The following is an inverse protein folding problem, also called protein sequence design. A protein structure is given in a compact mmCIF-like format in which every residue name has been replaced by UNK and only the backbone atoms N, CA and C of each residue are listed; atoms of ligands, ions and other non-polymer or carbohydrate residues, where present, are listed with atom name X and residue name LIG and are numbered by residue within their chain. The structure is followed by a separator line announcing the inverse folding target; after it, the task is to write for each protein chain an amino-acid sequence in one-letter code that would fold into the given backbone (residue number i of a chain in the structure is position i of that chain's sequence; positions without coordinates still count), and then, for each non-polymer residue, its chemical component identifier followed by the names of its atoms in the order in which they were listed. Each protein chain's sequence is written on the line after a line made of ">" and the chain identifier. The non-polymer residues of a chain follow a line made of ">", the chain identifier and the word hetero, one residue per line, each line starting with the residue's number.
data_IF_600635783467
#
_entry.id   IF_600635783467
#
_cell.length_a   1.000
_cell.length_b   1.000
_cell.length_c   1.000
_cell.angle_alpha   90.00
_cell.angle_beta   90.00
_cell.angle_gamma   90.00
#
_symmetry.space_group_name_H-M   'P 1'
#
loop_
_entity.id
_entity.type
_entity.pdbx_description
1 polymer ?
#
# COMPACT_ATOMS: atom_id res chain seq x y z
N UNK A 1 0.02 -9.06 15.69
CA UNK A 1 -1.39 -8.93 17.12
C UNK A 1 -2.03 -8.08 16.02
N UNK A 2 -3.42 -8.50 16.14
CA UNK A 2 -4.26 -7.87 15.01
C UNK A 2 -4.94 -6.62 15.67
N UNK A 3 -4.75 -5.24 14.97
CA UNK A 3 -5.55 -3.96 15.62
C UNK A 3 -7.25 -4.30 15.59
N UNK A 4 -7.87 -4.05 16.77
CA UNK A 4 -9.13 -3.45 17.33
C UNK A 4 -9.53 -2.42 15.92
N UNK A 5 -9.96 -2.08 14.99
CA UNK A 5 -10.20 -0.71 14.25
C UNK A 5 -11.60 -0.88 13.27
N UNK A 6 -12.67 -0.29 13.20
CA UNK A 6 -13.78 -0.14 12.47
C UNK A 6 -13.36 0.76 11.20
N UNK A 7 -13.82 0.89 9.96
CA UNK A 7 -14.37 1.76 9.06
C UNK A 7 -14.67 2.96 9.56
N UNK A 8 -14.12 4.37 9.71
CA UNK A 8 -15.02 5.68 10.59
C UNK A 8 -15.20 6.17 9.26
N UNK A 9 -14.85 6.27 8.11
CA UNK A 9 -15.59 7.30 6.93
C UNK A 9 -16.78 6.70 6.60
N UNK A 10 -17.35 8.00 5.54
CA UNK A 10 -18.67 7.96 5.16
C UNK A 10 -18.59 7.63 3.55
N UNK A 11 -17.61 7.28 2.64
CA UNK A 11 -17.62 6.56 1.24
C UNK A 11 -18.71 6.13 1.38
N UNK A 12 -19.34 6.49 0.03
CA UNK A 12 -20.84 5.64 -0.34
C UNK A 12 -20.80 5.06 -0.90
N UNK A 13 -21.52 3.85 -1.47
CA UNK A 13 -21.48 2.80 -2.25
C UNK A 13 -21.54 3.23 -3.78
N UNK A 14 -21.58 4.64 -4.24
CA UNK A 14 -21.73 5.49 -5.53
C UNK A 14 -20.25 6.07 -5.40
N UNK A 15 -20.14 6.63 -4.44
CA UNK A 15 -18.24 7.02 -4.79
C UNK A 15 -17.22 5.74 -4.95
N UNK A 16 -17.76 5.05 -4.16
CA UNK A 16 -16.66 3.94 -4.37
C UNK A 16 -16.35 2.88 -5.72
N UNK A 17 -17.85 3.14 -6.43
CA UNK A 17 -17.89 2.37 -7.21
C UNK A 17 -17.53 3.52 -8.92
N UNK A 18 -17.75 4.69 -8.48
CA UNK A 18 -16.67 5.91 -9.45
C UNK A 18 -15.39 6.01 -8.88
N UNK A 19 -14.82 5.77 -7.99
CA UNK A 19 -13.28 5.86 -7.59
C UNK A 19 -12.79 4.42 -8.11
N UNK A 20 -13.47 3.02 -8.17
CA UNK A 20 -13.33 1.72 -8.48
C UNK A 20 -13.17 2.13 -9.84
N UNK A 21 -13.93 2.39 -11.01
CA UNK A 21 -13.80 2.70 -12.45
C UNK A 21 -12.41 3.77 -12.66
N UNK A 22 -12.12 4.96 -11.97
CA UNK A 22 -10.87 5.90 -12.05
C UNK A 22 -9.48 4.89 -11.70
N UNK A 23 -9.67 4.06 -10.29
CA UNK A 23 -8.62 2.90 -10.12
C UNK A 23 -8.23 2.30 -10.93
N UNK A 24 -9.44 1.71 -12.29
CA UNK A 24 -9.29 0.38 -13.46
C UNK A 24 -8.72 0.95 -14.57
N UNK A 25 -9.00 2.22 -14.96
CA UNK A 25 -8.21 3.18 -15.86
C UNK A 25 -7.24 3.58 -15.92
N UNK A 26 -6.19 3.69 -14.30
CA UNK A 26 -5.24 3.67 -14.26
C UNK A 26 -5.14 2.51 -13.96
N UNK A 27 -4.11 1.90 -13.73
CA UNK A 27 -3.29 0.31 -14.00
C UNK A 27 -3.38 -0.14 -15.21
N UNK A 28 -4.57 0.66 -15.81
CA UNK A 28 -5.17 -0.51 -17.07
C UNK A 28 -5.58 -1.59 -17.37
N UNK A 29 -6.79 -1.40 -16.38
CA UNK A 29 -7.48 -2.86 -16.27
C UNK A 29 -8.97 -2.39 -17.12
N UNK A 30 -9.04 -3.16 -17.76
CA UNK A 30 -11.50 -2.77 -18.55
C UNK A 30 -11.94 -2.76 -17.34
N UNK A 31 -12.87 -2.11 -17.48
CA UNK A 31 -14.13 -2.02 -16.35
C UNK A 31 -14.98 -3.44 -16.45
N UNK A 32 -14.62 -4.44 -17.22
CA UNK A 32 -15.43 -5.53 -17.21
C UNK A 32 -14.74 -6.49 -16.87
N UNK A 33 -13.19 -6.31 -16.32
CA UNK A 33 -12.45 -7.52 -16.02
C UNK A 33 -12.38 -7.16 -14.23
N UNK A 34 -13.30 -6.37 -13.98
CA UNK A 34 -13.44 -5.74 -11.98
C UNK A 34 -14.48 -6.52 -11.90
N UNK A 35 -14.12 -7.61 -10.86
CA UNK A 35 -15.70 -8.08 -10.24
C UNK A 35 -15.45 -7.80 -8.71
N UNK A 36 -16.46 -7.16 -8.42
CA UNK A 36 -16.80 -7.07 -6.91
C UNK A 36 -17.95 -8.03 -6.49
N UNK A 37 -17.95 -8.50 -5.56
CA UNK A 37 -19.25 -10.26 -4.88
C UNK A 37 -18.69 -9.97 -3.55
N UNK A 38 -19.98 -10.17 -2.77
CA UNK A 38 -19.99 -10.81 -1.26
C UNK A 38 -18.80 -11.82 -1.15
N UNK A 39 -18.06 -12.10 0.06
CA UNK A 39 -17.34 -13.08 0.12
C UNK A 39 -18.11 -14.25 0.87
N UNK A 40 -18.23 -15.73 0.50
CA UNK A 40 -19.18 -17.00 0.77
C UNK A 40 -18.92 -16.88 2.39
N UNK A 41 -19.56 -17.43 3.02
CA UNK A 41 -19.71 -17.43 4.74
C UNK A 41 -19.31 -16.17 5.23
N UNK A 42 -19.34 -14.88 4.78
CA UNK A 42 -19.58 -13.51 5.55
C UNK A 42 -21.07 -12.91 5.45
N UNK A 43 -21.31 -12.32 6.37
CA UNK A 43 -22.72 -11.62 5.87
C UNK A 43 -22.36 -10.11 5.50
N UNK A 44 -21.31 -9.82 5.74
CA UNK A 44 -21.02 -8.27 5.27
C UNK A 44 -19.32 -8.41 4.58
N UNK A 45 -18.55 -9.12 3.94
CA UNK A 45 -18.07 -9.30 3.52
C UNK A 45 -17.93 -9.25 2.01
N UNK A 46 -16.79 -8.54 1.57
CA UNK A 46 -16.40 -7.93 0.35
C UNK A 46 -15.21 -9.10 0.15
N UNK A 47 -15.25 -8.89 -1.81
CA UNK A 47 -14.34 -9.11 -2.59
C UNK A 47 -14.26 -8.32 -3.69
N UNK A 48 -12.88 -7.79 -3.89
CA UNK A 48 -12.72 -7.28 -5.07
C UNK A 48 -11.53 -8.08 -5.88
N UNK A 49 -11.73 -8.57 -7.19
CA UNK A 49 -11.24 -9.13 -8.17
C UNK A 49 -10.69 -8.68 -9.38
N UNK A 50 -9.55 -8.68 -10.07
CA UNK A 50 -9.59 -7.84 -11.25
C UNK A 50 -8.01 -9.22 -11.57
N UNK A 51 -7.93 -8.95 -13.51
CA UNK A 51 -7.49 -9.69 -14.17
C UNK A 51 -5.92 -8.80 -14.53
N UNK A 52 -4.49 -8.68 -14.06
CA UNK A 52 -3.26 -7.98 -14.68
C UNK A 52 -2.26 -8.53 -15.28
N UNK A 53 -2.24 -8.69 -16.73
CA UNK A 53 -1.30 -9.20 -17.06
C UNK A 53 -1.41 -10.97 -16.43
N UNK A 54 -2.52 -11.45 -16.70
CA UNK A 54 -3.08 -13.10 -16.51
C UNK A 54 -2.74 -13.31 -14.97
N UNK A 55 -2.55 -12.76 -14.75
CA UNK A 55 -2.40 -12.65 -12.40
C UNK A 55 -4.13 -12.27 -12.36
N UNK A 56 -4.47 -13.06 -11.97
CA UNK A 56 -5.56 -12.93 -11.26
C UNK A 56 -5.42 -12.33 -9.65
N UNK A 57 -5.50 -11.14 -9.55
CA UNK A 57 -5.36 -10.02 -8.13
C UNK A 57 -6.35 -10.18 -7.50
N UNK A 58 -6.62 -10.77 -6.12
CA UNK A 58 -7.69 -10.86 -5.32
C UNK A 58 -7.52 -10.20 -3.67
N UNK A 59 -8.58 -9.31 -3.60
CA UNK A 59 -8.60 -8.74 -2.05
C UNK A 59 -9.69 -9.23 -1.50
N UNK A 60 -10.00 -9.51 -0.36
CA UNK A 60 -10.95 -9.42 0.52
C UNK A 60 -11.52 -8.93 1.80
N UNK A 61 -12.13 -7.80 2.41
CA UNK A 61 -12.37 -7.05 3.31
C UNK A 61 -14.24 -7.86 3.92
N UNK A 62 -13.62 -8.67 5.27
CA UNK A 62 -14.37 -9.13 5.76
C UNK A 62 -15.03 -8.35 7.22
N UNK A 63 -13.93 -7.90 7.21
CA UNK A 63 -13.87 -7.02 8.83
C UNK A 63 -14.95 -5.86 9.10
N UNK A 64 -15.62 -5.46 8.37
CA UNK A 64 -16.59 -4.15 8.64
C UNK A 64 -17.67 -4.70 9.14
N UNK A 65 -18.69 -3.65 9.80
CA UNK A 65 -20.22 -3.87 10.03
C UNK A 65 -21.18 -3.95 8.58
N UNK A 66 -20.56 -3.54 7.61
CA UNK A 66 -21.72 -3.04 6.31
C UNK A 66 -20.74 -3.89 4.91
N UNK A 67 -21.58 -4.48 4.28
CA UNK A 67 -21.15 -4.70 2.69
C UNK A 67 -20.42 -3.44 2.38
N UNK A 68 -20.96 -2.02 2.18
CA UNK A 68 -20.68 -0.73 1.86
C UNK A 68 -19.77 -0.16 2.58
N UNK A 69 -19.12 -0.80 3.61
CA UNK A 69 -18.43 -0.23 4.44
C UNK A 69 -16.72 -1.17 3.82
N UNK A 70 -17.08 -2.50 4.27
CA UNK A 70 -16.00 -3.01 3.89
C UNK A 70 -15.89 -2.94 1.95
N UNK A 71 -16.77 -2.68 1.31
CA UNK A 71 -16.13 -2.18 -0.09
C UNK A 71 -15.54 -0.98 -0.30
N UNK A 72 -15.98 -0.11 0.63
CA UNK A 72 -15.67 1.56 0.75
C UNK A 72 -13.42 1.52 1.59
N UNK A 73 -13.58 -0.04 2.30
CA UNK A 73 -11.82 -0.47 2.01
C UNK A 73 -11.24 -0.82 1.18
N UNK A 74 -11.60 -1.58 0.28
CA UNK A 74 -10.96 -2.37 -0.53
C UNK A 74 -10.51 -1.07 -2.20
N UNK A 75 -11.48 -0.39 -2.05
CA UNK A 75 -12.15 0.82 -2.82
C UNK A 75 -10.38 1.86 -2.38
N UNK A 76 -9.92 1.70 -1.31
CA UNK A 76 -9.35 2.67 -0.47
C UNK A 76 -7.92 2.36 -0.52
N UNK A 77 -8.04 0.67 -0.21
CA UNK A 77 -6.88 0.05 -0.10
C UNK A 77 -6.06 0.36 -1.40
N UNK A 78 -6.84 -0.30 -2.87
CA UNK A 78 -6.40 -0.02 -4.18
C UNK A 78 -6.11 1.30 -4.57
N UNK A 79 -6.75 2.24 -4.12
CA UNK A 79 -6.39 3.90 -4.57
C UNK A 79 -4.97 4.55 -3.30
N UNK A 80 -4.40 3.65 -2.84
CA UNK A 80 -3.56 3.84 -1.89
C UNK A 80 -2.57 2.88 -2.66
N UNK A 81 -1.85 1.90 -3.26
CA UNK A 81 -1.36 1.06 -4.04
C UNK A 81 -1.61 1.67 -5.30
N UNK A 82 -2.13 2.10 -6.12
CA UNK A 82 -2.04 2.59 -7.62
C UNK A 82 -1.19 4.23 -7.34
N UNK A 83 -1.72 4.57 -6.38
CA UNK A 83 -0.90 5.97 -6.16
C UNK A 83 1.00 5.63 -5.99
N UNK A 84 0.81 4.47 -5.06
CA UNK A 84 2.39 4.15 -5.26
C UNK A 84 2.96 3.92 -6.36
N UNK A 85 2.52 3.18 -7.03
CA UNK A 85 3.01 2.18 -8.41
C UNK A 85 3.52 3.77 -8.89
N UNK A 86 2.14 4.40 -9.37
CA UNK A 86 2.48 5.81 -10.33
C UNK A 86 3.70 6.91 -9.63
N UNK A 87 3.52 6.51 -8.69
CA UNK A 87 5.40 7.48 -7.94
C UNK A 87 6.29 6.77 -7.39
N UNK A 88 6.65 5.61 -8.61
CA UNK A 88 7.17 4.34 -8.34
C UNK A 88 8.06 4.53 -7.06
N UNK A 89 7.10 3.94 -6.16
CA UNK A 89 7.20 4.24 -4.47
C UNK A 89 7.11 2.77 -4.29
N UNK A 90 6.38 1.54 -4.83
CA UNK A 90 6.25 0.44 -5.01
C UNK A 90 6.06 -0.07 -6.24
N UNK A 91 6.94 -1.00 -6.95
CA UNK A 91 6.49 -2.11 -8.05
C UNK A 91 5.01 -2.96 -7.72
N UNK A 92 4.24 -3.53 -8.82
CA UNK A 92 3.06 -4.02 -9.28
C UNK A 92 3.22 -5.05 -8.55
N UNK A 93 4.54 -5.99 -8.35
CA UNK A 93 4.82 -7.17 -7.44
C UNK A 93 4.27 -6.88 -5.55
N UNK A 94 5.26 -5.78 -5.38
CA UNK A 94 5.54 -4.84 -3.86
C UNK A 94 3.90 -4.69 -3.60
N UNK A 95 3.25 -3.67 -4.20
CA UNK A 95 2.10 -3.81 -4.18
C UNK A 95 0.87 -4.44 -3.85
N UNK A 96 0.71 -5.63 -4.30
CA UNK A 96 0.16 -6.66 -4.41
C UNK A 96 0.50 -8.23 -3.98
N UNK A 97 1.52 -8.04 -3.05
CA UNK A 97 2.16 -9.45 -3.04
C UNK A 97 1.50 -10.34 -2.43
N UNK A 98 0.76 -9.74 -1.15
CA UNK A 98 -0.44 -10.76 -0.31
C UNK A 98 -1.36 -11.22 -1.17
N UNK A 99 -2.31 -10.60 -2.23
CA UNK A 99 -3.18 -10.90 -3.44
C UNK A 99 -3.13 -11.38 -4.69
N UNK A 100 -2.01 -12.17 -4.76
CA UNK A 100 -1.51 -12.93 -6.02
C UNK A 100 -0.81 -12.51 -7.10
N UNK A 101 0.19 -11.32 -6.52
CA UNK A 101 1.07 -10.95 -7.81
C UNK A 101 2.16 -11.47 -7.39
N UNK A 102 3.01 -12.04 -6.45
CA UNK A 102 3.93 -13.21 -6.26
C UNK A 102 3.92 -14.64 -7.51
N UNK A 103 3.02 -14.27 -8.40
CA UNK A 103 2.64 -15.43 -9.67
C UNK A 103 2.86 -14.10 -10.98
N UNK A 104 3.02 -13.01 -11.07
CA UNK A 104 3.79 -12.77 -11.95
C UNK A 104 4.96 -12.91 -12.36
N UNK A 105 5.90 -13.13 -13.76
CA UNK A 105 6.97 -13.32 -14.08
C UNK A 105 7.75 -12.15 -13.26
N UNK A 106 9.18 -12.53 -12.85
CA UNK A 106 10.08 -11.32 -12.12
C UNK A 106 10.74 -10.52 -13.27
N UNK A 107 10.78 -9.15 -13.15
CA UNK A 107 10.77 -8.44 -13.69
C UNK A 107 9.49 -7.51 -14.52
N UNK A 108 8.14 -7.57 -14.27
CA UNK A 108 6.80 -7.29 -14.22
C UNK A 108 6.72 -5.97 -13.45
N UNK A 109 8.18 -5.06 -13.72
CA UNK A 109 7.74 -3.54 -12.93
C UNK A 109 7.75 -3.13 -14.53
N UNK A 110 6.31 -2.38 -15.04
CA UNK A 110 5.91 -1.40 -15.79
C UNK A 110 4.45 -1.25 -15.55
N UNK A 111 4.38 -0.84 -14.34
CA UNK A 111 3.20 0.27 -14.93
C UNK A 111 3.62 1.16 -15.46
N UNK A 112 3.60 1.99 -16.60
CA UNK A 112 4.74 2.25 -17.76
C UNK A 112 5.73 3.41 -16.78
N UNK A 113 6.54 3.46 -17.12
CA UNK A 113 7.92 3.33 -17.06
C UNK A 113 8.56 5.08 -17.45
N UNK A 114 7.41 5.68 -17.37
CA UNK A 114 7.61 7.04 -17.68
C UNK A 114 8.37 8.15 -16.76
N UNK A 115 9.14 8.60 -17.00
CA UNK A 115 9.65 9.91 -16.26
C UNK A 115 8.79 10.85 -15.26
N UNK A 116 7.45 10.46 -15.89
CA UNK A 116 6.51 11.26 -15.18
C UNK A 116 5.89 10.66 -13.69
N UNK A 117 6.19 9.36 -13.54
CA UNK A 117 5.91 8.28 -12.32
C UNK A 117 6.65 9.16 -11.23
N UNK A 118 7.82 9.80 -11.32
CA UNK A 118 8.51 10.18 -10.00
C UNK A 118 7.60 10.95 -9.19
N UNK A 119 8.58 11.32 -7.81
CA UNK A 119 8.29 11.99 -6.90
C UNK A 119 8.48 13.63 -7.15
N UNK A 120 7.55 14.80 -7.97
CA UNK A 120 7.30 15.40 -7.48
C UNK A 120 7.15 17.08 -6.86
N UNK A 121 6.60 16.61 -5.53
CA UNK A 121 6.73 17.53 -4.58
C UNK A 121 7.94 17.96 -4.12
N UNK A 122 7.78 19.08 -3.64
CA UNK A 122 8.75 19.80 -2.88
C UNK A 122 8.94 19.53 -1.59
N UNK A 123 9.26 18.19 -0.71
CA UNK A 123 9.34 18.20 0.88
C UNK A 123 10.53 17.98 1.69
N UNK A 124 10.80 18.74 2.27
CA UNK A 124 12.22 18.91 2.92
C UNK A 124 12.02 17.28 3.60
N UNK A 125 14.03 16.97 4.10
CA UNK A 125 13.77 16.25 4.88
C UNK A 125 13.33 16.08 6.48
N UNK A 126 13.22 17.66 6.87
CA UNK A 126 12.39 17.63 8.22
C UNK A 126 11.13 17.72 8.11
N UNK A 127 10.22 17.33 7.04
CA UNK A 127 8.63 17.44 6.85
C UNK A 127 9.03 15.47 6.30
N UNK A 128 9.60 15.12 6.13
CA UNK A 128 9.91 13.84 5.47
C UNK A 128 10.34 12.85 6.86
N UNK A 129 10.73 13.57 7.72
CA UNK A 129 10.74 12.85 9.10
C UNK A 129 9.63 13.09 9.93
N UNK A 130 9.13 13.89 9.78
CA UNK A 130 8.02 14.10 10.69
C UNK A 130 6.50 13.35 10.18
N UNK A 131 6.78 13.08 8.97
CA UNK A 131 5.50 12.13 8.12
C UNK A 131 6.08 11.03 9.09
N UNK A 132 7.06 10.49 8.63
CA UNK A 132 7.89 9.14 9.57
C UNK A 132 7.13 9.08 11.01
N UNK A 133 7.67 10.26 11.98
CA UNK A 133 7.43 10.16 13.17
C UNK A 133 5.85 9.86 13.51
N UNK A 134 4.96 10.81 12.46
CA UNK A 134 3.39 10.40 12.81
C UNK A 134 2.84 8.78 12.27
N UNK A 135 3.80 8.84 11.43
CA UNK A 135 3.48 7.18 10.80
C UNK A 135 3.19 6.12 11.60
N UNK A 136 4.78 6.10 12.38
CA UNK A 136 4.80 5.28 13.68
C UNK A 136 3.87 5.47 14.97
N UNK A 137 3.57 6.30 15.18
CA UNK A 137 2.97 6.89 16.12
C UNK A 137 1.28 6.28 15.74
N UNK A 138 0.81 6.25 14.20
CA UNK A 138 -0.37 5.89 14.00
C UNK A 138 -0.38 4.10 13.64
N UNK A 139 0.95 3.68 13.73
CA UNK A 139 1.05 2.50 13.82
C UNK A 139 1.19 1.61 15.33
N UNK A 140 1.57 2.72 16.30
CA UNK A 140 1.63 2.02 17.32
C UNK A 140 3.41 1.92 17.33
N UNK A 141 4.33 2.02 16.73
CA UNK A 141 5.35 1.51 16.87
C UNK A 141 6.63 2.78 17.62
N UNK A 142 7.57 2.10 18.16
CA UNK A 142 8.65 3.20 19.10
C UNK A 142 9.40 3.46 17.82
N UNK A 143 10.12 5.11 17.76
CA UNK A 143 11.07 5.58 17.11
C UNK A 143 12.37 4.55 17.68
N UNK A 144 12.36 4.17 18.72
CA UNK A 144 13.80 3.27 18.83
C UNK A 144 13.77 2.01 18.37
N UNK A 145 12.76 1.31 16.98
CA UNK A 145 12.72 0.30 17.11
C UNK A 145 12.75 0.72 15.01
N UNK A 146 13.43 1.62 14.63
CA UNK A 146 13.63 2.31 13.47
C UNK A 146 14.97 2.68 13.51
N UNK A 147 15.67 2.29 11.88
CA UNK A 147 16.14 2.81 11.42
C UNK A 147 16.15 3.30 9.68
N UNK A 148 15.98 5.10 9.86
CA UNK A 148 15.69 5.05 8.25
C UNK A 148 17.50 6.24 8.40
N UNK A 149 17.88 6.04 6.79
CA UNK A 149 19.17 6.18 6.31
C UNK A 149 18.77 6.33 5.06
N UNK A 150 19.29 7.31 4.45
CA UNK A 150 19.60 8.52 3.47
C UNK A 150 21.29 8.60 2.69
N UNK A 151 21.59 7.86 1.13
CA UNK A 151 22.92 8.06 1.14
C UNK A 151 22.52 9.00 -0.66
N UNK A 152 23.66 9.93 -0.61
CA UNK A 152 23.55 11.01 -1.66
C UNK A 152 24.38 9.89 -2.96
N UNK A 153 25.92 9.53 -2.44
CA UNK A 153 26.25 8.74 -3.48
C UNK A 153 25.51 7.50 -4.15
N UNK A 154 24.47 6.75 -3.59
CA UNK A 154 23.79 5.73 -4.00
C UNK A 154 22.62 6.50 -4.45
N UNK A 155 21.88 7.59 -4.15
CA UNK A 155 20.93 7.80 -4.73
C UNK A 155 19.98 6.74 -3.97
N UNK A 156 19.78 6.81 -2.32
CA UNK A 156 19.24 5.34 -2.17
C UNK A 156 18.66 6.38 -0.81
N UNK A 157 17.18 5.28 0.06
CA UNK A 157 16.89 5.75 0.92
C UNK A 157 16.35 4.44 1.18
N UNK A 158 16.67 4.47 2.73
CA UNK A 158 16.26 3.18 3.36
C UNK A 158 15.78 2.73 4.47
N UNK A 159 14.35 2.09 4.50
CA UNK A 159 13.69 1.98 5.86
C UNK A 159 13.55 0.85 6.42
N UNK A 160 14.41 0.33 7.68
CA UNK A 160 14.50 -0.53 8.85
C UNK A 160 13.19 -0.71 9.80
N UNK A 161 12.31 -1.02 10.34
CA UNK A 161 11.23 -1.26 11.24
C UNK A 161 11.16 -2.28 11.97
N UNK A 162 11.62 -2.82 13.23
CA UNK A 162 11.10 -3.90 14.16
C UNK A 162 9.49 -3.68 14.21
N UNK A 163 9.04 -4.31 13.89
CA UNK A 163 7.27 -4.55 14.28
C UNK A 163 7.22 -5.45 15.36
N UNK A 164 6.11 -5.34 16.17
CA UNK A 164 5.72 -5.95 17.03
C UNK A 164 5.82 -7.41 17.64
N UNK A 165 5.38 -8.35 16.57
CA UNK A 165 5.94 -9.70 16.05
C UNK A 165 7.30 -10.11 16.14
N UNK A 166 8.29 -9.22 16.65
CA UNK A 166 9.37 -9.14 16.41
C UNK A 166 10.26 -9.67 14.65
N UNK A 167 9.37 -9.72 13.67
CA UNK A 167 9.35 -9.45 12.11
C UNK A 167 9.93 -8.14 11.90
N UNK A 168 11.13 -8.07 10.60
CA UNK A 168 12.01 -6.73 10.17
C UNK A 168 11.44 -6.44 9.08
N UNK A 169 10.72 -4.82 8.72
CA UNK A 169 10.52 -5.03 7.09
C UNK A 169 11.64 -4.09 7.12
N UNK A 170 12.11 -4.20 5.97
CA UNK A 170 13.40 -3.89 4.88
C UNK A 170 12.84 -3.22 3.64
N UNK A 171 12.35 -1.11 3.59
CA UNK A 171 12.06 -0.93 2.49
C UNK A 171 13.24 -0.06 2.37
N UNK A 172 13.44 -0.23 0.74
CA UNK A 172 14.06 0.64 0.12
C UNK A 172 13.76 1.26 -1.24
N UNK A 173 13.84 2.86 -1.09
CA UNK A 173 13.15 3.35 -2.23
C UNK A 173 14.79 3.95 -3.23
N UNK A 174 14.82 3.60 -3.96
CA UNK A 174 15.61 3.92 -4.95
C UNK A 174 14.70 3.99 -6.37
N UNK A 175 15.53 5.29 -7.41
CA UNK A 175 14.86 5.19 -8.58
C UNK A 175 14.19 6.78 -9.06
N UNK A 176 14.50 7.27 -7.60
CA UNK A 176 13.91 9.36 -7.51
C UNK A 176 14.97 10.04 -8.10
N UNK A 177 14.86 10.91 -8.56
CA UNK A 177 15.40 12.36 -8.91
C UNK A 177 16.66 12.45 -8.43
N UNK A 178 16.11 12.79 -6.68
CA UNK A 178 17.66 12.79 -5.63
C UNK A 178 17.10 11.92 -4.37
N UNK A 179 18.05 11.89 -3.75
CA UNK A 179 18.46 11.44 -2.42
C UNK A 179 17.15 11.77 -1.33
N UNK A 180 17.12 13.16 -1.06
CA UNK A 180 15.62 13.79 -0.56
C UNK A 180 14.75 13.34 -1.31
N UNK A 181 14.23 12.89 -3.00
CA UNK A 181 13.06 12.52 -3.44
C UNK A 181 12.52 11.52 -3.18
N UNK A 182 14.19 10.38 -2.80
CA UNK A 182 14.09 8.91 -2.22
C UNK A 182 13.54 9.11 -0.86
N UNK A 183 13.70 9.64 0.19
CA UNK A 183 13.62 9.94 1.07
C UNK A 183 11.44 10.49 1.75
N UNK A 184 11.26 11.14 1.14
CA UNK A 184 9.95 12.00 0.81
C UNK A 184 8.93 10.87 -0.29
N UNK A 185 9.68 10.02 -0.60
CA UNK A 185 8.39 8.89 -1.58
C UNK A 185 8.63 8.09 -0.51
N UNK A 186 9.76 7.61 0.56
CA UNK A 186 9.30 6.52 1.76
C UNK A 186 8.45 6.74 2.76
N UNK A 187 8.65 8.00 3.19
CA UNK A 187 7.86 8.68 4.08
C UNK A 187 6.48 8.40 3.93
N UNK A 188 6.21 9.19 2.55
CA UNK A 188 4.76 9.09 1.59
C UNK A 188 4.17 7.40 1.72
N UNK A 189 4.97 6.51 1.49
CA UNK A 189 5.06 5.20 1.14
C UNK A 189 4.29 4.94 3.16
N UNK A 190 5.16 5.01 3.77
CA UNK A 190 4.72 4.45 5.17
C UNK A 190 3.45 5.61 5.73
N UNK A 191 3.40 6.48 5.40
CA UNK A 191 2.11 7.57 5.81
C UNK A 191 0.81 7.07 5.42
N UNK A 192 0.83 6.11 3.67
CA UNK A 192 -0.26 5.66 3.38
C UNK A 192 -0.39 3.96 3.92
N UNK A 193 0.38 3.52 4.41
CA UNK A 193 0.11 2.57 5.25
C UNK A 193 -0.41 2.41 6.79
N UNK A 194 0.43 3.72 7.16
CA UNK A 194 -0.21 4.28 8.50
C UNK A 194 -1.71 4.64 8.44
N UNK A 195 -1.80 5.66 7.78
CA UNK A 195 -3.51 6.07 7.24
C UNK A 195 -4.48 4.69 6.89
N UNK A 196 -4.28 3.29 6.61
CA UNK A 196 -4.94 2.56 6.28
C UNK A 196 -5.67 1.79 7.61
N UNK A 197 -4.09 1.64 8.75
CA UNK A 197 -4.32 1.45 9.68
C UNK A 197 -5.17 1.89 10.98
N UNK A 198 -5.11 3.84 10.65
CA UNK A 198 -5.96 4.70 11.53
C UNK A 198 -7.23 4.74 10.79
N UNK A 199 -7.57 4.44 9.91
CA UNK A 199 -8.67 3.78 9.44
C UNK A 199 -10.20 2.89 9.09
N UNK A 200 -9.09 1.81 10.35
CA UNK A 200 -9.69 0.47 10.50
C UNK A 200 -9.35 -0.71 8.92
N UNK A 201 -8.71 0.10 7.80
CA UNK A 201 -8.83 -0.41 6.74
C UNK A 201 -7.84 -2.00 6.86
N UNK A 202 -6.92 -1.61 7.38
CA UNK A 202 -6.05 -2.61 7.65
C UNK A 202 -5.57 -3.06 9.28
N UNK A 203 -5.19 -4.15 9.84
CA UNK A 203 -5.37 -4.45 10.88
C UNK A 203 -4.03 -5.19 11.17
N UNK A 204 -3.52 -6.21 10.23
CA UNK A 204 -2.31 -6.71 10.23
C UNK A 204 -1.17 -6.39 10.03
N UNK A 205 -0.16 -5.78 10.88
CA UNK A 205 1.07 -5.52 10.24
C UNK A 205 1.95 -6.33 9.31
N UNK A 206 2.46 -7.07 10.13
CA UNK A 206 3.09 -8.97 9.28
C UNK A 206 2.39 -9.07 7.90
N UNK A 207 1.09 -8.87 7.34
CA UNK A 207 0.33 -8.59 6.45
C UNK A 207 0.55 -7.60 5.35
N UNK A 208 0.53 -6.28 6.46
CA UNK A 208 0.82 -5.29 5.56
C UNK A 208 2.06 -4.87 5.04
N UNK A 209 2.85 -5.44 5.81
CA UNK A 209 4.24 -4.97 5.01
C UNK A 209 5.29 -6.59 4.46
N UNK A 210 4.19 -7.42 4.19
CA UNK A 210 4.95 -8.70 4.06
C UNK A 210 5.53 -8.70 2.53
N UNK A 211 5.36 -7.82 1.65
CA UNK A 211 6.37 -7.73 0.87
C UNK A 211 8.15 -7.25 0.77
N UNK A 212 7.84 -7.03 2.22
CA UNK A 212 9.36 -6.11 2.63
C UNK A 212 9.33 -6.74 4.09
N UNK A 213 9.37 -8.14 4.39
CA UNK A 213 9.75 -8.33 5.75
C UNK A 213 10.88 -9.49 5.41
N UNK A 214 11.70 -9.70 6.56
CA UNK A 214 13.14 -10.20 6.62
C UNK A 214 13.14 -11.44 7.49
N UNK A 215 13.35 -12.62 7.10
CA UNK A 215 13.48 -12.73 5.70
C UNK A 215 12.19 -12.71 5.35
N UNK A 216 11.98 -12.78 3.76
CA UNK A 216 10.70 -12.88 2.99
C UNK A 216 10.31 -13.59 3.65
N UNK A 217 8.93 -13.66 3.27
CA UNK A 217 7.84 -14.37 3.47
C UNK A 217 7.67 -15.32 2.40
N UNK A 218 8.08 -16.36 3.00
CA UNK A 218 7.89 -18.16 1.80
C UNK A 218 6.42 -18.38 1.42
#
# INVERSE_FOLDING_TARGET
>A
MTMTGTYRGDMSRADALEKLKGLAGRLGVEPGAVRVRPVAGSDHGMSLQFVYRDVTITRESVGQASRDKNFACLVLWLGDLVRNIERRIETLEEAFYTDGARLLPSGTSAYGETAENLYTGGKTIEESLDLVRRSLERLGLSERDVKLTWDAERNEARLRLRLRSGAVVDKVSQGQRTVDHNLAALALWLQARAKNVERGIERDLDRLFAANLLPAAS
#
